data_IF_695952648940
#
_entry.id   IF_695952648940
#
_cell.length_a   1.000
_cell.length_b   1.000
_cell.length_c   1.000
_cell.angle_alpha   90.00
_cell.angle_beta   90.00
_cell.angle_gamma   90.00
#
_symmetry.space_group_name_H-M   'P 1'
#
loop_
_entity.id
_entity.type
_entity.pdbx_description
1 polymer ?
#
# COMPACT_ATOMS: atom_id res chain seq x y z
N UNK A 1 -14.39 2.45 -15.10
CA UNK A 1 -13.90 3.27 -13.54
C UNK A 1 -12.56 2.69 -12.86
N UNK A 2 -11.75 3.38 -12.91
CA UNK A 2 -10.31 3.18 -12.41
C UNK A 2 -10.34 3.96 -11.18
N UNK A 3 -10.62 3.74 -9.53
CA UNK A 3 -10.68 4.71 -8.83
C UNK A 3 -8.88 4.35 -8.18
N UNK A 4 -8.10 5.08 -8.19
CA UNK A 4 -6.75 4.71 -8.20
C UNK A 4 -6.13 4.00 -6.67
N UNK A 5 -7.22 3.64 -5.75
CA UNK A 5 -6.83 2.92 -4.58
C UNK A 5 -7.37 1.39 -4.48
N UNK A 6 -7.65 1.36 -5.45
CA UNK A 6 -8.13 -0.34 -6.17
C UNK A 6 -6.98 -0.95 -6.49
N UNK A 7 -6.44 -2.14 -6.23
CA UNK A 7 -5.30 -2.85 -6.77
C UNK A 7 -6.40 -4.17 -7.01
N UNK A 8 -5.93 -4.66 -8.22
CA UNK A 8 -6.08 -6.29 -8.30
C UNK A 8 -5.16 -6.95 -8.15
N UNK A 9 -5.23 -7.57 -6.55
CA UNK A 9 -4.24 -8.54 -6.32
C UNK A 9 -4.64 -10.30 -7.16
N UNK A 10 -5.62 -10.66 -7.63
CA UNK A 10 -5.66 -11.91 -7.73
C UNK A 10 -6.71 -11.67 -8.76
N UNK A 11 -6.91 -12.86 -9.73
CA UNK A 11 -7.79 -12.45 -10.36
C UNK A 11 -8.99 -12.72 -10.02
N UNK A 12 -10.05 -13.50 -8.76
CA UNK A 12 -10.84 -13.28 -8.08
C UNK A 12 -10.84 -11.69 -6.80
N UNK A 13 -9.81 -11.18 -6.43
CA UNK A 13 -9.62 -9.91 -5.74
C UNK A 13 -9.38 -8.74 -5.95
N UNK A 14 -10.30 -7.84 -5.60
CA UNK A 14 -9.56 -6.89 -5.54
C UNK A 14 -9.61 -6.50 -4.59
N UNK A 15 -8.68 -5.31 -4.05
CA UNK A 15 -8.27 -4.76 -2.83
C UNK A 15 -8.46 -3.68 -2.49
N UNK A 16 -8.62 -2.76 -1.56
CA UNK A 16 -8.59 -1.28 -1.13
C UNK A 16 -7.02 -0.77 -0.87
N UNK A 17 -6.19 -0.42 -1.33
CA UNK A 17 -4.24 -0.17 -0.89
C UNK A 17 -4.99 0.19 0.80
N UNK A 18 -5.89 1.20 0.68
CA UNK A 18 -6.04 1.82 2.49
C UNK A 18 -6.06 0.71 3.28
N UNK A 19 -6.61 -0.08 2.89
CA UNK A 19 -7.01 -0.91 4.19
C UNK A 19 -5.83 -2.46 4.41
N UNK A 20 -4.87 -2.33 3.76
CA UNK A 20 -3.92 -3.45 3.40
C UNK A 20 -2.81 -3.04 4.93
N UNK A 21 -3.09 -4.00 5.51
CA UNK A 21 -2.10 -3.70 7.39
C UNK A 21 -0.69 -4.32 7.13
N UNK A 22 -0.77 -5.45 6.28
CA UNK A 22 0.41 -6.50 6.65
C UNK A 22 0.60 -6.93 4.72
N UNK A 23 1.26 -7.29 4.16
CA UNK A 23 1.98 -7.97 2.90
C UNK A 23 2.83 -8.67 3.13
N UNK A 24 2.74 -9.85 3.00
CA UNK A 24 3.30 -11.47 3.16
C UNK A 24 3.32 -11.62 1.54
N UNK A 25 4.52 -12.80 1.52
CA UNK A 25 4.72 -12.91 0.29
C UNK A 25 3.52 -13.83 -0.95
N UNK A 26 2.48 -14.68 -0.25
CA UNK A 26 1.15 -14.70 -0.52
C UNK A 26 0.68 -14.62 -0.83
N UNK A 27 0.16 -13.81 0.76
CA UNK A 27 -1.02 -13.20 0.39
C UNK A 27 -1.21 -11.84 1.61
N UNK A 28 -1.85 -10.88 1.33
CA UNK A 28 -2.44 -9.43 2.13
C UNK A 28 -2.89 -9.90 3.19
N UNK A 29 -2.71 -8.91 4.46
CA UNK A 29 -3.47 -9.30 5.85
C UNK A 29 -4.30 -7.78 5.75
N UNK A 30 -5.59 -7.74 5.98
CA UNK A 30 -6.77 -6.55 6.06
C UNK A 30 -6.59 -5.85 7.45
N UNK A 31 -6.51 -4.92 7.24
CA UNK A 31 -7.26 -4.12 9.01
C UNK A 31 -8.12 -5.12 9.87
N UNK A 32 -8.81 -5.48 9.21
CA UNK A 32 -10.26 -6.50 9.74
C UNK A 32 -9.61 -7.87 10.47
N UNK A 33 -8.45 -8.20 10.01
CA UNK A 33 -7.40 -9.42 9.98
C UNK A 33 -8.00 -10.20 8.94
N UNK A 34 -8.84 -9.99 7.80
CA UNK A 34 -9.10 -10.73 6.90
C UNK A 34 -7.66 -10.87 5.93
N UNK A 35 -7.62 -12.46 5.73
CA UNK A 35 -6.72 -12.46 4.71
C UNK A 35 -7.31 -13.23 3.32
N UNK A 36 -6.45 -12.45 2.17
CA UNK A 36 -6.44 -11.86 0.58
C UNK A 36 -5.83 -12.82 -0.23
N UNK A 37 -5.70 -14.08 -0.51
CA UNK A 37 -4.47 -14.70 -1.36
C UNK A 37 -4.08 -13.54 -2.77
N UNK A 38 -2.56 -13.22 -2.71
CA UNK A 38 -2.07 -12.53 -3.96
C UNK A 38 -1.35 -13.58 -5.10
N UNK A 39 -2.06 -13.23 -6.34
CA UNK A 39 -1.53 -14.56 -7.32
C UNK A 39 -0.02 -14.07 -7.46
N UNK A 40 0.62 -15.48 -7.92
CA UNK A 40 2.39 -15.89 -8.59
C UNK A 40 2.26 -14.25 -9.70
N UNK A 41 1.33 -13.73 -10.39
CA UNK A 41 1.68 -13.12 -11.22
C UNK A 41 1.70 -11.86 -10.59
N UNK A 42 1.16 -11.54 -9.15
CA UNK A 42 1.09 -10.34 -9.02
C UNK A 42 1.85 -10.33 -7.67
N UNK A 43 2.38 -11.15 -7.49
CA UNK A 43 3.52 -11.10 -6.00
C UNK A 43 4.28 -10.02 -6.45
N UNK A 44 5.15 -10.08 -8.13
CA UNK A 44 6.31 -8.67 -7.51
C UNK A 44 5.74 -7.43 -8.23
N UNK A 45 4.77 -7.31 -8.70
CA UNK A 45 3.87 -5.81 -8.68
C UNK A 45 3.76 -5.39 -6.96
N UNK A 46 3.05 -6.16 -6.38
CA UNK A 46 3.33 -5.36 -4.61
C UNK A 46 4.66 -5.86 -4.14
N UNK A 47 5.63 -6.19 -4.78
CA UNK A 47 7.38 -5.85 -4.01
C UNK A 47 6.96 -4.46 -4.45
N UNK A 48 7.26 -4.41 -6.23
CA UNK A 48 7.56 -2.81 -6.48
C UNK A 48 6.53 -1.68 -5.87
N UNK A 49 5.58 -2.15 -5.33
CA UNK A 49 5.01 -1.52 -4.73
C UNK A 49 4.70 -0.50 -3.39
N UNK A 50 5.94 -1.73 -2.79
CA UNK A 50 6.22 -1.71 -1.19
C UNK A 50 7.10 -0.78 -1.11
N UNK A 51 8.21 -0.66 -2.11
CA UNK A 51 9.48 0.42 -2.60
C UNK A 51 9.43 1.56 -2.46
N UNK A 52 8.10 1.99 -3.44
CA UNK A 52 7.49 3.75 -3.73
C UNK A 52 6.36 3.93 -2.80
N UNK A 53 5.72 2.87 -2.24
CA UNK A 53 5.14 3.68 -1.31
C UNK A 53 5.91 3.92 0.43
N UNK A 54 6.74 3.64 0.21
CA UNK A 54 7.88 3.86 1.74
C UNK A 54 8.87 4.88 1.36
N UNK A 55 9.03 5.21 -0.07
CA UNK A 55 10.01 6.49 -0.87
C UNK A 55 9.14 7.31 -0.36
N UNK A 56 7.66 7.09 -1.18
CA UNK A 56 6.73 8.63 -1.01
C UNK A 56 6.77 9.31 -0.09
N UNK A 57 6.25 8.13 1.55
CA UNK A 57 5.91 8.84 2.52
C UNK A 57 7.09 9.28 3.50
N UNK A 58 8.19 9.33 2.66
CA UNK A 58 9.18 10.10 3.47
C UNK A 58 9.57 11.18 3.25
N UNK A 59 8.79 11.67 2.30
CA UNK A 59 9.15 12.90 1.65
C UNK A 59 7.64 13.95 2.70
N UNK A 60 6.50 13.26 2.35
CA UNK A 60 5.28 14.02 3.16
C UNK A 60 5.91 14.61 4.76
N UNK A 61 6.21 12.96 5.78
CA UNK A 61 6.78 13.60 6.95
C UNK A 61 7.82 14.72 6.79
N UNK A 62 9.24 14.71 6.22
CA UNK A 62 9.74 15.68 5.82
C UNK A 62 9.16 17.68 6.07
N UNK A 63 7.91 17.59 5.08
CA UNK A 63 7.75 18.80 4.88
C UNK A 63 6.83 19.18 6.03
N UNK A 64 6.02 18.18 6.97
CA UNK A 64 4.96 18.75 7.76
C UNK A 64 5.77 19.25 9.47
N UNK A 65 6.92 18.91 9.19
CA UNK A 65 8.41 19.00 10.22
C UNK A 65 8.93 20.59 9.76
N UNK A 66 8.91 20.84 8.41
CA UNK A 66 9.43 22.07 8.08
C UNK A 66 8.69 23.24 8.30
N UNK A 67 6.97 22.80 7.95
CA UNK A 67 6.05 23.99 7.97
C UNK A 67 6.21 24.55 9.92
N UNK A 68 5.82 23.17 9.92
CA UNK A 68 6.07 23.86 11.94
C UNK A 68 7.34 23.92 12.30
N UNK A 69 8.66 24.39 12.45
CA UNK A 69 9.44 24.92 12.38
C UNK A 69 9.31 26.60 11.47
N UNK A 70 8.74 26.57 10.89
CA UNK A 70 8.68 28.14 10.59
C UNK A 70 7.25 28.73 11.21
N UNK A 71 6.92 28.06 11.74
CA UNK A 71 5.68 29.00 12.36
C UNK A 71 6.11 29.14 13.65
N UNK A 72 7.12 29.05 14.34
CA UNK A 72 7.57 29.35 15.57
C UNK A 72 9.05 30.49 15.26
#
# INVERSE_FOLDING_TARGET
MNSPDLIQCHRSYVVNKNHIKIRKKDQLILVNQALVPISRGKRNFFDKLTLEELTGKKQQAATEYSLLLSFT
#
